data_IF_190428115043
#
_entry.id   IF_190428115043
#
_cell.length_a   1.000
_cell.length_b   1.000
_cell.length_c   1.000
_cell.angle_alpha   90.00
_cell.angle_beta   90.00
_cell.angle_gamma   90.00
#
_symmetry.space_group_name_H-M   'P 1'
#
loop_
_entity.id
_entity.type
_entity.pdbx_description
1 polymer ?
#
# COMPACT_ATOMS: atom_id res chain seq x y z
N UNK A 1 -52.10 55.79 -26.89
CA UNK A 1 -52.69 54.88 -26.89
C UNK A 1 -51.86 54.01 -26.05
N UNK A 2 -52.18 53.46 -24.48
CA UNK A 2 -52.37 51.99 -23.94
C UNK A 2 -53.37 51.52 -24.29
N UNK A 3 -53.50 50.19 -23.77
CA UNK A 3 -53.87 49.57 -22.25
C UNK A 3 -53.21 48.14 -22.53
N UNK A 4 -52.44 47.59 -21.54
CA UNK A 4 -52.76 46.62 -20.41
C UNK A 4 -52.99 45.04 -20.59
N UNK A 5 -51.88 44.84 -20.24
CA UNK A 5 -52.39 43.47 -19.10
C UNK A 5 -50.94 42.50 -19.03
N UNK A 6 -50.53 42.71 -17.64
CA UNK A 6 -50.93 41.72 -16.52
C UNK A 6 -49.44 40.33 -16.71
N UNK A 7 -49.11 40.06 -15.57
CA UNK A 7 -48.86 38.85 -14.84
C UNK A 7 -47.39 38.35 -14.32
N UNK A 8 -47.39 39.19 -12.88
CA UNK A 8 -46.61 38.58 -12.26
C UNK A 8 -44.84 37.96 -11.51
N UNK A 9 -44.13 38.58 -10.71
CA UNK A 9 -43.04 38.05 -10.02
C UNK A 9 -42.28 37.76 -10.32
N UNK A 10 -40.87 38.93 -10.95
CA UNK A 10 -39.53 38.51 -10.30
C UNK A 10 -38.59 39.90 -9.77
N UNK A 11 -39.49 40.64 -8.91
CA UNK A 11 -38.43 41.61 -8.52
C UNK A 11 -37.33 40.43 -7.30
N UNK A 12 -35.81 41.05 -7.32
CA UNK A 12 -35.13 40.68 -5.91
C UNK A 12 -34.85 39.45 -6.19
N UNK A 13 -33.62 38.76 -7.17
CA UNK A 13 -32.75 38.25 -6.12
C UNK A 13 -31.61 37.84 -7.07
N UNK A 14 -31.55 38.63 -8.34
CA UNK A 14 -30.55 37.90 -8.94
C UNK A 14 -29.79 39.84 -9.71
N UNK A 15 -29.67 40.38 -9.22
CA UNK A 15 -28.86 41.45 -9.53
C UNK A 15 -28.01 42.54 -8.53
N UNK A 16 -27.61 41.73 -7.38
CA UNK A 16 -27.04 42.69 -6.32
C UNK A 16 -26.29 42.29 -5.65
N UNK A 17 -24.78 41.16 -6.17
CA UNK A 17 -23.94 40.79 -5.58
C UNK A 17 -22.43 40.53 -6.69
N UNK A 18 -22.24 41.34 -8.05
CA UNK A 18 -21.46 41.48 -8.92
C UNK A 18 -20.80 42.99 -9.06
N UNK A 19 -20.73 43.65 -7.93
CA UNK A 19 -19.49 45.04 -8.02
C UNK A 19 -19.00 45.00 -6.77
N UNK A 20 -17.54 45.18 -6.81
CA UNK A 20 -16.32 45.11 -6.10
C UNK A 20 -15.49 44.43 -5.68
N UNK A 21 -13.79 44.47 -6.55
CA UNK A 21 -13.09 44.23 -5.46
C UNK A 21 -12.47 43.26 -6.10
N UNK A 22 -11.43 43.97 -7.19
CA UNK A 22 -10.01 43.09 -8.17
C UNK A 22 -8.88 43.67 -7.30
N UNK A 23 -8.79 43.11 -6.11
CA UNK A 23 -7.49 42.17 -5.93
C UNK A 23 -6.29 41.73 -6.20
N UNK A 24 -5.41 41.81 -7.13
CA UNK A 24 -3.98 41.28 -7.51
C UNK A 24 -3.26 41.28 -5.71
N UNK A 25 -3.34 39.82 -5.24
CA UNK A 25 -2.39 39.51 -4.45
C UNK A 25 -1.52 38.37 -5.38
N UNK A 26 0.10 39.23 -5.25
CA UNK A 26 0.77 38.64 -5.90
C UNK A 26 1.30 37.59 -5.12
N UNK A 27 1.50 36.27 -5.99
CA UNK A 27 2.24 35.28 -5.23
C UNK A 27 3.66 35.58 -6.01
N UNK A 28 4.19 35.71 -4.67
CA UNK A 28 5.96 35.26 -4.27
C UNK A 28 5.78 33.58 -4.67
N UNK A 29 6.68 33.65 -5.68
CA UNK A 29 7.70 32.31 -5.74
C UNK A 29 8.77 32.16 -4.76
N UNK A 30 7.90 31.23 -3.75
CA UNK A 30 8.94 30.67 -2.07
C UNK A 30 10.17 29.91 -3.17
N UNK A 31 11.24 30.21 -3.56
CA UNK A 31 12.39 29.45 -3.91
C UNK A 31 12.49 28.37 -2.65
N UNK A 32 12.23 27.50 -2.96
CA UNK A 32 13.38 26.14 -1.91
C UNK A 32 14.21 25.08 -3.71
N UNK A 33 15.11 26.25 -4.18
CA UNK A 33 16.24 25.07 -4.81
C UNK A 33 17.29 24.58 -3.89
N UNK A 34 17.62 23.55 -4.15
CA UNK A 34 18.74 22.75 -3.31
C UNK A 34 18.76 22.21 -2.39
N UNK A 35 17.35 21.07 -2.08
CA UNK A 35 18.20 19.79 -0.90
C UNK A 35 19.10 19.80 -1.62
N UNK A 36 20.15 19.36 -1.32
CA UNK A 36 21.26 18.81 -1.94
C UNK A 36 21.03 17.55 -1.38
N UNK A 37 20.53 16.24 -2.56
CA UNK A 37 20.03 15.08 -2.10
C UNK A 37 20.73 14.71 -0.48
N UNK A 38 20.29 14.39 0.36
CA UNK A 38 20.53 13.26 0.99
C UNK A 38 20.06 12.30 0.79
N UNK A 39 20.28 11.40 -0.32
CA UNK A 39 20.47 10.27 -0.55
C UNK A 39 22.02 9.55 0.21
N UNK A 40 21.50 9.84 1.79
CA UNK A 40 22.08 8.37 2.84
C UNK A 40 21.08 7.02 2.18
N UNK A 41 21.27 6.83 0.70
CA UNK A 41 21.47 5.49 0.05
C UNK A 41 22.75 4.83 0.00
N UNK A 42 23.62 5.71 1.25
CA UNK A 42 25.14 4.52 1.64
C UNK A 42 25.26 3.39 2.12
N UNK A 43 24.49 2.52 1.32
CA UNK A 43 25.37 1.12 1.45
C UNK A 43 25.84 0.17 2.85
N UNK A 44 24.88 0.61 3.92
CA UNK A 44 25.49 0.07 5.08
C UNK A 44 24.26 -0.83 5.54
N UNK A 45 23.09 -1.85 4.82
CA UNK A 45 22.69 -2.75 5.12
C UNK A 45 22.87 -4.11 4.13
N UNK A 46 24.20 -4.39 4.37
CA UNK A 46 25.00 -6.01 4.03
C UNK A 46 24.42 -6.56 4.51
N UNK A 47 23.72 -6.70 5.96
CA UNK A 47 23.14 -7.78 6.64
C UNK A 47 22.06 -8.26 7.12
N UNK A 48 21.36 -7.61 6.69
CA UNK A 48 19.51 -8.26 6.84
C UNK A 48 19.14 -8.62 5.53
N UNK A 49 19.44 -9.71 5.57
CA UNK A 49 18.69 -10.54 4.21
C UNK A 49 17.07 -10.83 4.71
N UNK A 50 16.01 -10.66 3.65
CA UNK A 50 14.90 -11.69 3.69
C UNK A 50 15.21 -12.50 4.33
N UNK A 51 14.34 -13.08 5.57
CA UNK A 51 14.11 -14.58 6.18
C UNK A 51 12.46 -14.87 5.22
N UNK A 52 12.88 -15.99 5.53
CA UNK A 52 11.43 -17.21 4.63
C UNK A 52 10.41 -16.89 5.68
N UNK A 53 9.21 -16.95 5.11
CA UNK A 53 7.74 -17.02 5.81
C UNK A 53 7.63 -17.94 6.62
N UNK A 54 8.49 -18.80 6.79
CA UNK A 54 8.53 -20.02 7.87
C UNK A 54 9.15 -19.42 9.36
N UNK A 55 9.87 -18.98 9.44
CA UNK A 55 10.69 -17.85 10.39
C UNK A 55 9.84 -16.98 11.12
N UNK A 56 9.07 -15.93 10.08
CA UNK A 56 8.30 -14.84 11.08
C UNK A 56 7.15 -15.89 11.56
N UNK A 57 6.95 -17.42 11.28
CA UNK A 57 5.80 -17.84 12.21
C UNK A 57 5.84 -18.02 13.67
N UNK A 58 7.41 -17.56 13.85
CA UNK A 58 7.56 -17.99 15.48
C UNK A 58 8.88 -16.23 15.31
N UNK A 59 9.38 -15.63 14.83
CA UNK A 59 10.19 -14.89 15.38
C UNK A 59 9.17 -13.68 14.53
N UNK A 60 9.80 -12.04 15.06
CA UNK A 60 8.98 -10.92 15.05
C UNK A 60 9.88 -9.83 15.34
N UNK A 61 9.83 -8.63 14.74
CA UNK A 61 10.62 -7.77 15.09
C UNK A 61 9.25 -6.96 15.86
N UNK A 62 10.01 -7.34 17.04
CA UNK A 62 8.97 -6.65 18.28
C UNK A 62 7.73 -6.48 18.10
N UNK A 63 6.98 -5.63 18.73
CA UNK A 63 5.75 -5.76 18.63
C UNK A 63 4.77 -4.97 17.31
N UNK A 64 6.02 -4.77 16.07
CA UNK A 64 5.22 -3.99 14.71
C UNK A 64 3.83 -4.73 14.20
N UNK A 65 3.21 -4.13 13.94
CA UNK A 65 1.86 -4.12 13.17
C UNK A 65 2.22 -4.13 11.25
N UNK A 66 1.24 -4.62 10.72
CA UNK A 66 1.39 -4.68 9.15
C UNK A 66 -0.14 -4.60 8.70
N UNK A 67 0.40 -3.53 7.64
CA UNK A 67 -1.15 -3.06 7.17
C UNK A 67 -0.82 -4.02 5.47
N UNK A 68 -2.51 -4.46 5.44
CA UNK A 68 -2.27 -5.53 4.18
C UNK A 68 -3.70 -5.04 3.53
N UNK A 69 -3.97 -4.38 2.80
CA UNK A 69 -5.69 -4.04 1.54
C UNK A 69 -6.64 -3.35 2.71
N UNK A 70 -5.73 -2.15 3.46
CA UNK A 70 -7.11 -1.61 4.32
C UNK A 70 -7.06 -2.90 6.18
N UNK A 71 -6.57 -3.58 6.33
CA UNK A 71 -6.82 -4.84 7.17
C UNK A 71 -4.86 -4.27 7.90
N UNK A 72 -5.31 -3.73 9.38
CA UNK A 72 -4.19 -3.44 9.80
C UNK A 72 -3.89 -4.87 10.99
N UNK A 73 -3.07 -5.68 11.00
CA UNK A 73 -2.96 -6.54 11.48
C UNK A 73 -1.70 -6.93 12.75
N UNK A 74 -2.14 -7.10 13.69
CA UNK A 74 -0.87 -7.40 14.84
C UNK A 74 -0.07 -8.30 14.28
N UNK A 75 0.82 -8.51 15.50
CA UNK A 75 1.77 -9.72 15.31
C UNK A 75 1.32 -11.20 15.43
N UNK A 76 0.16 -11.20 16.36
CA UNK A 76 -0.79 -12.72 16.33
C UNK A 76 -1.32 -12.75 15.85
N UNK A 77 -2.34 -12.12 15.16
CA UNK A 77 -3.11 -12.45 13.76
C UNK A 77 -2.26 -12.79 13.04
N UNK A 78 -0.94 -12.04 12.63
CA UNK A 78 -0.26 -12.09 11.42
C UNK A 78 0.21 -13.56 11.44
N UNK A 79 0.76 -13.98 12.81
CA UNK A 79 1.41 -15.28 13.19
C UNK A 79 0.41 -16.16 12.88
N UNK A 80 -0.86 -16.03 13.23
CA UNK A 80 -2.40 -17.01 13.40
C UNK A 80 -2.50 -17.39 11.96
N UNK A 81 -2.55 -15.97 10.51
CA UNK A 81 -2.75 -16.28 9.28
C UNK A 81 -1.42 -17.47 8.51
N UNK A 82 -0.25 -16.67 9.73
CA UNK A 82 1.07 -17.88 9.23
C UNK A 82 1.41 -18.91 9.34
N UNK A 83 0.80 -19.64 10.06
CA UNK A 83 0.37 -20.75 10.90
C UNK A 83 -0.69 -21.66 10.62
N UNK A 84 -1.57 -20.87 9.55
CA UNK A 84 -3.40 -21.98 8.93
C UNK A 84 -2.19 -22.50 7.64
N UNK A 85 -3.10 -23.97 7.53
CA UNK A 85 -2.74 -24.78 6.72
C UNK A 85 -3.71 -24.12 5.25
N UNK A 86 -2.93 -23.99 4.37
CA UNK A 86 -3.25 -23.04 2.76
C UNK A 86 -4.06 -23.83 2.49
N UNK A 87 -4.02 -25.52 2.40
CA UNK A 87 -4.83 -26.76 1.68
C UNK A 87 -5.42 -26.14 0.15
N UNK A 88 -4.54 -25.56 -0.49
CA UNK A 88 -5.27 -24.96 -1.88
C UNK A 88 -5.65 -23.21 -1.66
N UNK A 89 -5.89 -22.67 -1.11
CA UNK A 89 -6.82 -21.76 -0.54
C UNK A 89 -5.36 -19.99 -1.51
N UNK A 90 -5.87 -19.61 -2.27
CA UNK A 90 -5.01 -18.56 -2.93
C UNK A 90 -5.29 -17.25 -1.86
N UNK A 91 -6.19 -16.82 -1.23
CA UNK A 91 -6.04 -16.28 -0.58
C UNK A 91 -4.90 -16.57 0.44
N UNK A 92 -5.22 -17.49 1.37
CA UNK A 92 -3.56 -17.95 2.12
C UNK A 92 -2.91 -17.91 1.60
N UNK A 93 -2.37 -18.48 0.59
CA UNK A 93 -0.83 -18.32 -0.34
C UNK A 93 -0.63 -17.16 -0.39
N UNK A 94 -1.53 -16.26 -0.90
CA UNK A 94 -0.98 -14.91 -1.30
C UNK A 94 -0.63 -14.20 0.03
N UNK A 95 -1.66 -13.96 1.31
CA UNK A 95 -1.29 -13.23 2.50
C UNK A 95 0.20 -14.17 3.30
N UNK A 96 0.48 -15.15 3.05
CA UNK A 96 1.28 -16.29 3.64
C UNK A 96 2.64 -15.76 2.95
N UNK A 97 2.64 -14.83 1.99
CA UNK A 97 4.07 -14.32 1.13
C UNK A 97 4.14 -12.94 1.34
N UNK A 98 2.85 -12.51 1.31
CA UNK A 98 2.94 -10.88 1.89
C UNK A 98 3.32 -10.37 3.23
N UNK A 99 2.62 -10.95 3.84
CA UNK A 99 3.14 -10.77 5.25
C UNK A 99 4.48 -10.64 4.76
N UNK A 100 5.05 -12.29 4.99
CA UNK A 100 6.38 -11.89 5.14
C UNK A 100 6.95 -11.09 4.35
N UNK A 101 7.04 -10.77 3.70
CA UNK A 101 7.82 -9.85 2.52
C UNK A 101 7.65 -8.23 3.54
N UNK A 102 6.27 -8.07 3.99
CA UNK A 102 6.20 -6.78 4.82
C UNK A 102 6.95 -6.55 6.25
N UNK A 103 7.59 -8.04 6.65
CA UNK A 103 7.49 -7.87 8.03
C UNK A 103 9.33 -7.89 7.83
N UNK A 104 9.78 -8.41 6.29
CA UNK A 104 10.96 -8.54 6.24
C UNK A 104 11.62 -7.43 5.51
N UNK A 105 10.82 -6.30 5.41
CA UNK A 105 10.89 -4.92 4.94
C UNK A 105 10.96 -3.72 6.63
N UNK A 106 9.91 -4.57 7.12
CA UNK A 106 10.28 -3.96 8.48
C UNK A 106 11.67 -3.71 9.17
N UNK A 107 11.59 -5.41 9.38
CA UNK A 107 13.20 -6.01 9.28
C UNK A 107 14.41 -5.31 9.10
N UNK A 108 14.15 -4.31 7.90
CA UNK A 108 15.39 -4.15 7.31
C UNK A 108 16.18 -4.14 6.37
N UNK A 109 15.07 -5.63 5.29
CA UNK A 109 15.50 -6.07 4.24
C UNK A 109 15.56 -4.73 3.37
N UNK A 110 16.45 -5.44 2.34
CA UNK A 110 16.64 -4.16 1.24
C UNK A 110 15.28 -4.41 0.21
N UNK A 111 15.05 -3.38 -0.37
CA UNK A 111 13.87 -3.37 -1.32
C UNK A 111 14.19 -3.10 -2.88
N UNK A 112 13.34 -3.42 -3.63
CA UNK A 112 13.53 -3.35 -5.35
C UNK A 112 12.31 -3.06 -5.99
N UNK A 113 12.41 -2.36 -7.44
CA UNK A 113 11.32 -1.78 -7.87
C UNK A 113 9.89 -3.66 -8.35
N UNK A 114 11.08 -4.25 -8.43
CA UNK A 114 10.29 -5.50 -8.92
C UNK A 114 9.26 -6.32 -7.70
N UNK A 115 9.82 -5.78 -6.17
CA UNK A 115 9.24 -6.22 -4.80
C UNK A 115 7.96 -5.40 -5.20
N UNK A 116 8.26 -3.69 -5.20
CA UNK A 116 7.50 -2.94 -5.07
C UNK A 116 6.06 -3.44 -5.69
N UNK A 117 6.71 -4.03 -7.22
CA UNK A 117 5.52 -4.36 -8.01
C UNK A 117 4.72 -5.15 -7.44
N UNK A 118 5.58 -6.47 -6.95
CA UNK A 118 4.63 -7.75 -6.63
C UNK A 118 3.85 -7.49 -4.91
N UNK A 119 4.25 -6.50 -4.34
CA UNK A 119 3.43 -6.19 -2.77
C UNK A 119 2.09 -5.56 -3.41
N UNK A 120 2.26 -4.02 -4.67
CA UNK A 120 0.78 -3.58 -5.01
C UNK A 120 0.17 -4.76 -5.88
N UNK A 121 0.61 -5.19 -6.56
CA UNK A 121 -0.29 -6.38 -7.43
C UNK A 121 -1.15 -7.80 -6.16
N UNK A 122 -0.18 -7.93 -5.43
CA UNK A 122 -0.66 -9.06 -4.39
C UNK A 122 -1.79 -8.44 -3.38
N UNK A 123 -1.72 -6.72 -3.19
CA UNK A 123 -2.68 -6.36 -2.12
C UNK A 123 -4.15 -6.27 -2.84
N UNK A 124 -3.99 -5.73 -4.32
CA UNK A 124 -5.00 -5.80 -5.31
C UNK A 124 -5.61 -6.78 -5.13
N UNK A 125 -4.89 -8.12 -5.72
CA UNK A 125 -5.52 -9.42 -5.57
C UNK A 125 -6.39 -9.61 -4.32
N UNK A 126 -5.69 -9.57 -3.32
CA UNK A 126 -6.35 -9.49 -1.80
C UNK A 126 -7.74 -8.47 -1.90
N UNK A 127 -7.55 -7.54 -2.42
CA UNK A 127 -9.27 -6.80 -2.17
C UNK A 127 -10.14 -7.21 -3.00
N UNK A 128 -9.75 -7.17 -4.47
CA UNK A 128 -10.12 -8.40 -5.80
C UNK A 128 -11.13 -9.09 -5.39
N UNK A 129 -10.53 -10.03 -4.26
CA UNK A 129 -11.30 -11.34 -3.77
C UNK A 129 -11.52 -11.59 -2.49
N UNK A 130 -11.62 -10.80 -2.44
CA UNK A 130 -12.08 -10.71 -0.73
C UNK A 130 -11.77 -11.77 0.08
N UNK A 131 -10.60 -11.39 0.29
CA UNK A 131 -9.54 -12.57 0.86
C UNK A 131 -9.14 -11.59 2.27
N UNK A 132 -9.54 -10.61 2.89
CA UNK A 132 -9.93 -9.91 4.32
C UNK A 132 -11.05 -9.34 3.88
N UNK A 133 -11.49 -9.73 5.27
CA UNK A 133 -13.41 -9.13 5.45
C UNK A 133 -12.94 -7.71 5.94
N UNK A 134 -14.32 -6.89 6.45
CA UNK A 134 -13.98 -5.49 7.32
C UNK A 134 -13.52 -5.74 8.61
N UNK A 135 -13.24 -6.85 9.18
CA UNK A 135 -12.83 -7.19 10.43
C UNK A 135 -11.33 -8.30 10.26
N UNK A 136 -11.04 -8.12 8.91
CA UNK A 136 -9.59 -8.75 8.76
C UNK A 136 -9.86 -9.96 8.85
N UNK A 137 -10.69 -11.04 9.01
CA UNK A 137 -10.55 -12.78 8.60
C UNK A 137 -10.10 -13.07 7.54
N UNK A 138 -9.43 -14.31 7.25
CA UNK A 138 -9.47 -14.92 5.86
C UNK A 138 -10.52 -15.03 5.18
N UNK A 139 -10.53 -14.64 4.03
CA UNK A 139 -11.34 -15.59 2.92
C UNK A 139 -10.98 -16.59 2.20
N UNK A 140 -11.95 -16.75 1.06
CA UNK A 140 -11.48 -18.35 0.36
C UNK A 140 -11.40 -17.60 -1.05
N UNK A 141 -10.38 -18.44 -1.77
CA UNK A 141 -10.80 -18.21 -3.90
C UNK A 141 -9.42 -19.79 -4.13
N UNK A 142 -9.83 -20.35 -4.94
CA UNK A 142 -9.12 -21.29 -5.43
C UNK A 142 -8.52 -20.65 -6.77
N UNK A 143 -8.88 -19.81 -7.47
CA UNK A 143 -8.56 -18.92 -8.71
C UNK A 143 -7.28 -18.19 -8.45
N UNK A 144 -6.17 -17.95 -8.97
CA UNK A 144 -5.29 -16.85 -9.19
C UNK A 144 -5.23 -15.24 -9.48
N UNK A 145 -6.56 -15.50 -10.54
CA UNK A 145 -7.06 -14.93 -11.49
C UNK A 145 -6.00 -13.69 -12.10
N UNK A 146 -5.12 -14.83 -12.54
CA UNK A 146 -3.81 -13.99 -13.45
C UNK A 146 -2.90 -13.38 -12.38
N UNK A 147 -3.06 -14.00 -11.05
CA UNK A 147 -2.51 -13.05 -9.75
C UNK A 147 -0.86 -13.94 -9.14
N UNK A 148 -0.37 -15.06 -9.86
CA UNK A 148 -0.06 -16.59 -9.78
C UNK A 148 1.92 -15.67 -9.53
N UNK A 149 1.65 -14.42 -10.60
CA UNK A 149 3.08 -14.15 -11.00
C UNK A 149 3.62 -13.34 -9.57
N UNK A 150 2.65 -12.70 -8.91
CA UNK A 150 3.09 -11.10 -7.84
C UNK A 150 3.33 -12.78 -6.53
N UNK A 151 3.30 -13.70 -6.54
CA UNK A 151 2.85 -14.89 -5.39
C UNK A 151 4.00 -15.15 -5.59
N UNK A 152 5.23 -15.55 -6.77
CA UNK A 152 5.90 -15.88 -7.03
C UNK A 152 7.03 -14.84 -7.05
N UNK A 153 7.22 -13.64 -7.24
CA UNK A 153 8.20 -12.60 -7.18
C UNK A 153 8.38 -12.41 -5.40
N UNK A 154 7.34 -12.22 -4.84
CA UNK A 154 7.08 -12.60 -3.36
C UNK A 154 7.86 -13.68 -2.89
N UNK A 155 7.46 -14.82 -3.08
CA UNK A 155 7.95 -15.98 -2.94
C UNK A 155 9.73 -15.67 -3.36
N UNK A 156 10.22 -14.88 -5.01
CA UNK A 156 11.83 -15.28 -4.98
C UNK A 156 12.51 -13.86 -3.63
N UNK A 157 11.62 -13.15 -3.29
CA UNK A 157 12.15 -12.33 -2.38
C UNK A 157 12.20 -12.63 -0.91
N UNK A 158 11.00 -13.30 -0.43
CA UNK A 158 11.51 -14.04 0.85
C UNK A 158 12.38 -14.99 0.83
N UNK A 159 12.79 -15.44 0.11
CA UNK A 159 14.07 -16.74 -0.13
C UNK A 159 15.00 -15.98 -0.43
N UNK A 160 15.65 -14.65 -0.69
CA UNK A 160 16.75 -13.28 -0.79
C UNK A 160 17.12 -13.54 -2.25
N UNK A 161 16.28 -14.14 -3.30
CA UNK A 161 16.82 -14.32 -4.77
C UNK A 161 16.20 -13.08 -5.42
N UNK A 162 15.47 -11.92 -4.45
CA UNK A 162 15.25 -10.68 -5.13
C UNK A 162 15.59 -9.62 -4.24
N UNK A 163 15.94 -8.29 -5.43
CA UNK A 163 16.69 -7.47 -4.67
C UNK A 163 17.87 -7.48 -3.64
N UNK A 164 18.67 -7.68 -4.03
CA UNK A 164 20.12 -8.18 -3.82
C UNK A 164 20.39 -7.91 -2.01
N UNK A 165 20.49 -9.15 -1.78
CA UNK A 165 20.81 -9.20 -0.17
C UNK A 165 22.32 -9.67 -0.54
N UNK A 166 23.29 -9.20 -0.95
CA UNK A 166 24.80 -9.49 -1.21
C UNK A 166 24.94 -10.19 0.42
N UNK A 167 24.63 -11.28 1.21
CA UNK A 167 25.65 -12.04 2.43
C UNK A 167 26.77 -12.58 1.52
N UNK A 168 27.97 -12.18 1.82
CA UNK A 168 29.50 -13.17 1.47
C UNK A 168 29.14 -14.22 1.74
N UNK A 169 28.61 -15.52 0.77
CA UNK A 169 29.19 -16.73 0.67
C UNK A 169 30.52 -17.05 0.85
N UNK A 170 30.84 -17.13 1.94
CA UNK A 170 32.20 -17.70 2.11
C UNK A 170 31.70 -19.06 3.09
#
# INVERSE_FOLDING_TARGET
MSPKDSTSRSETSRRELLRKGATATGAAAIGLAGVPGTSLAGCMGHDICPKSPGYWKHHWPGDETITIAGCTLDRSEAQSILKTPKRGNKCLIMLFQLIAAKVNLAAGAPSCTELETALSGAEAFIRENNCLDGNCNVGETRSWNGAEQYKNKLDAYNNGRLCECNVDKS
#
